data_IF_304941277796
#
_entry.id   IF_304941277796
#
_cell.length_a   1.000
_cell.length_b   1.000
_cell.length_c   1.000
_cell.angle_alpha   90.00
_cell.angle_beta   90.00
_cell.angle_gamma   90.00
#
_symmetry.space_group_name_H-M   'P 1'
#
loop_
_entity.id
_entity.type
_entity.pdbx_description
1 polymer ?
#
# COMPACT_ATOMS: atom_id res chain seq x y z
N UNK A 1 -5.64 -32.59 11.89
CA UNK A 1 -4.56 -31.34 10.67
C UNK A 1 -5.92 -30.89 10.15
N UNK A 2 -5.84 -29.56 10.81
CA UNK A 2 -6.10 -28.26 10.25
C UNK A 2 -6.13 -27.76 8.90
N UNK A 3 -7.05 -27.86 7.86
CA UNK A 3 -7.22 -27.32 6.51
C UNK A 3 -6.57 -25.97 6.38
N UNK A 4 -5.34 -25.48 6.46
CA UNK A 4 -5.27 -24.36 5.91
C UNK A 4 -6.01 -24.03 4.08
N UNK A 5 -6.47 -22.53 4.63
CA UNK A 5 -6.76 -21.62 3.26
C UNK A 5 -5.56 -21.31 2.98
N UNK A 6 -5.20 -21.73 1.34
CA UNK A 6 -4.86 -21.39 0.43
C UNK A 6 -5.27 -19.85 -0.48
N UNK A 7 -4.83 -18.30 0.03
CA UNK A 7 -4.96 -17.55 -0.75
C UNK A 7 -4.58 -17.62 -2.25
N UNK A 8 -5.69 -16.71 -3.01
CA UNK A 8 -4.93 -16.86 -4.35
C UNK A 8 -3.96 -15.74 -4.74
N UNK A 9 -3.05 -15.39 -5.52
CA UNK A 9 -2.17 -14.18 -5.84
C UNK A 9 -2.78 -12.92 -5.73
N UNK A 10 -4.30 -12.43 -5.92
CA UNK A 10 -4.84 -11.69 -6.15
C UNK A 10 -5.48 -11.17 -4.60
N UNK A 11 -5.38 -12.38 -3.58
CA UNK A 11 -5.92 -11.92 -2.46
C UNK A 11 -4.87 -11.26 -1.70
N UNK A 12 -3.96 -12.31 -1.90
CA UNK A 12 -2.32 -11.88 -1.10
C UNK A 12 -1.93 -10.97 -1.78
N UNK A 13 -2.20 -10.45 -3.23
CA UNK A 13 -1.76 -8.49 -3.65
C UNK A 13 -2.64 -7.46 -2.66
N UNK A 14 -3.79 -8.11 -2.72
CA UNK A 14 -5.15 -6.82 -2.07
C UNK A 14 -4.53 -6.37 -0.88
N UNK A 15 -4.50 -7.91 0.02
CA UNK A 15 -4.20 -7.55 1.66
C UNK A 15 -2.93 -7.17 1.49
N UNK A 16 -1.64 -6.90 0.41
CA UNK A 16 -0.32 -5.84 0.99
C UNK A 16 -1.13 -4.40 0.55
N UNK A 17 -1.78 -4.43 -0.58
CA UNK A 17 -2.48 -3.27 -0.72
C UNK A 17 -2.72 -2.30 0.89
N UNK A 18 -4.10 -3.29 1.13
CA UNK A 18 -4.85 -2.59 2.50
C UNK A 18 -3.47 -2.36 3.67
N UNK A 19 -2.69 -3.06 3.74
CA UNK A 19 -1.79 -3.19 4.48
C UNK A 19 -0.50 -1.90 4.29
N UNK A 20 -0.28 -1.69 3.09
CA UNK A 20 0.51 -0.38 2.82
C UNK A 20 -0.24 1.11 3.08
N UNK A 21 -1.22 0.93 2.92
CA UNK A 21 -2.60 1.73 3.31
C UNK A 21 -2.52 2.42 4.80
N UNK A 22 -2.71 0.83 5.71
CA UNK A 22 -2.84 1.23 6.43
C UNK A 22 -1.54 1.64 7.93
N UNK A 23 -0.08 1.33 7.49
CA UNK A 23 0.89 1.74 7.09
C UNK A 23 1.05 3.52 7.07
N UNK A 24 0.89 3.77 5.71
CA UNK A 24 0.89 4.80 5.37
C UNK A 24 -0.34 5.48 6.84
N UNK A 25 -1.10 5.24 6.76
CA UNK A 25 -2.08 5.62 7.83
C UNK A 25 -1.79 6.23 9.50
N UNK A 26 -0.90 5.41 9.48
CA UNK A 26 -0.35 5.48 11.19
C UNK A 26 0.74 6.02 10.97
N UNK A 27 1.64 6.27 9.87
CA UNK A 27 2.58 6.74 10.05
C UNK A 27 2.70 8.23 9.89
N UNK A 28 1.31 8.86 9.14
CA UNK A 28 0.72 10.11 9.37
C UNK A 28 0.09 10.43 10.53
N UNK A 29 -0.19 9.37 11.12
CA UNK A 29 -1.58 9.79 11.95
C UNK A 29 -2.96 10.92 11.33
N UNK A 30 -3.44 9.30 10.57
CA UNK A 30 -4.49 9.58 9.69
C UNK A 30 -5.15 8.64 9.64
N UNK A 31 -6.53 8.52 9.28
CA UNK A 31 -7.50 7.48 9.20
C UNK A 31 -7.24 6.87 8.01
N UNK A 32 -7.36 4.98 7.87
CA UNK A 32 -7.06 4.68 6.62
C UNK A 32 -8.36 5.07 5.40
N UNK A 33 -9.29 5.65 5.84
CA UNK A 33 -10.08 5.86 4.96
C UNK A 33 -9.72 7.79 3.95
N UNK A 34 -8.85 8.10 5.21
CA UNK A 34 -8.13 9.50 4.16
C UNK A 34 -7.18 9.04 3.46
N UNK A 35 -6.17 8.11 3.63
CA UNK A 35 -5.11 8.02 3.10
C UNK A 35 -5.48 7.14 1.52
N UNK A 36 -6.73 6.33 2.00
CA UNK A 36 -6.54 5.61 0.78
C UNK A 36 -7.83 6.58 -0.38
N UNK A 37 -8.40 7.58 0.20
CA UNK A 37 -8.77 8.32 -1.26
C UNK A 37 -7.47 9.40 -1.56
N UNK A 38 -6.84 9.90 -0.74
CA UNK A 38 -5.53 10.10 -1.26
C UNK A 38 -4.89 9.35 -2.33
N UNK A 39 -4.03 8.33 -2.58
CA UNK A 39 -3.83 7.30 -3.10
C UNK A 39 -4.22 6.83 -4.21
N UNK A 40 -6.05 6.57 -4.21
CA UNK A 40 -6.39 6.55 -5.06
C UNK A 40 -6.73 7.49 -6.06
N UNK A 41 -7.02 8.72 -5.60
CA UNK A 41 -6.96 10.70 -6.26
C UNK A 41 -5.48 10.69 -7.27
N UNK A 42 -4.72 10.03 -6.95
CA UNK A 42 -2.87 9.80 -7.32
C UNK A 42 -2.86 8.75 -8.62
N UNK A 43 -4.42 7.97 -8.25
CA UNK A 43 -3.49 6.76 -8.74
C UNK A 43 -2.67 5.50 -8.47
N UNK A 44 -2.29 6.23 -7.19
CA UNK A 44 -1.35 4.83 -6.79
C UNK A 44 -1.36 3.46 -6.56
N UNK A 45 -2.48 3.28 -6.03
CA UNK A 45 -2.73 2.02 -5.85
C UNK A 45 -2.50 1.06 -6.68
N UNK A 46 -3.58 1.20 -7.96
CA UNK A 46 -2.80 0.59 -9.14
C UNK A 46 -1.62 1.03 -9.83
N UNK A 47 -0.81 2.34 -9.82
CA UNK A 47 0.45 2.65 -10.80
C UNK A 47 1.51 2.28 -10.14
N UNK A 48 1.55 2.27 -8.61
CA UNK A 48 2.33 1.92 -7.79
C UNK A 48 2.92 0.96 -7.03
N UNK A 49 1.52 0.55 -5.98
CA UNK A 49 1.74 -0.28 -5.52
C UNK A 49 1.60 -1.69 -5.75
N UNK A 50 0.37 -1.93 -6.68
CA UNK A 50 -0.05 -2.87 -7.26
C UNK A 50 1.03 -3.22 -8.29
N UNK A 51 1.15 -2.44 -9.55
CA UNK A 51 2.47 -3.06 -10.71
C UNK A 51 3.61 -2.87 -9.56
N UNK A 52 4.32 -2.52 -8.40
CA UNK A 52 5.86 -3.06 -8.06
C UNK A 52 6.14 -3.71 -7.15
N UNK A 53 4.63 -4.86 -6.92
CA UNK A 53 4.08 -5.67 -5.87
C UNK A 53 5.42 -6.78 -5.89
N UNK A 54 6.11 -6.97 -6.36
CA UNK A 54 7.32 -8.30 -6.75
C UNK A 54 8.15 -7.52 -5.66
N UNK A 55 8.58 -6.35 -6.30
CA UNK A 55 9.63 -5.22 -5.36
C UNK A 55 9.56 -4.89 -4.65
N UNK A 56 8.04 -4.42 -3.66
CA UNK A 56 8.11 -3.66 -2.58
C UNK A 56 7.95 -4.98 -0.99
N UNK A 57 7.20 -6.15 -1.31
CA UNK A 57 6.68 -7.00 -0.47
C UNK A 57 7.77 -7.75 -0.04
N UNK A 58 9.07 -7.87 -0.63
CA UNK A 58 10.44 -8.32 -0.15
C UNK A 58 11.12 -7.27 0.52
N UNK A 59 10.28 -6.01 0.88
CA UNK A 59 11.16 -4.90 1.80
C UNK A 59 10.87 -4.66 3.08
N UNK A 60 11.30 -4.25 4.39
CA UNK A 60 10.91 -4.27 5.54
C UNK A 60 9.82 -3.15 5.14
N UNK A 61 8.44 -3.32 6.51
CA UNK A 61 7.83 -2.70 6.10
C UNK A 61 7.79 -0.85 6.89
N UNK A 62 9.10 -0.95 7.50
CA UNK A 62 9.39 0.71 7.59
C UNK A 62 9.50 1.45 6.41
N UNK A 63 10.71 0.90 5.04
CA UNK A 63 10.99 1.04 4.19
C UNK A 63 9.72 1.29 3.10
N UNK A 64 8.89 0.29 3.36
CA UNK A 64 7.75 0.69 1.91
C UNK A 64 6.60 1.32 2.89
N UNK A 65 6.34 1.62 4.12
CA UNK A 65 5.93 3.03 4.20
C UNK A 65 6.14 4.09 4.25
N UNK A 66 7.46 4.28 4.42
CA UNK A 66 8.39 5.75 3.92
C UNK A 66 8.50 5.77 2.17
N UNK A 67 8.44 4.72 1.69
CA UNK A 67 8.44 4.75 0.24
C UNK A 67 7.13 5.15 -0.21
N UNK A 68 5.88 4.68 0.69
CA UNK A 68 4.50 5.35 0.46
C UNK A 68 4.37 6.93 0.44
N UNK A 69 5.06 6.89 1.82
CA UNK A 69 4.79 8.67 1.97
C UNK A 69 5.52 9.63 1.05
N UNK A 70 6.66 9.44 0.42
CA UNK A 70 7.36 10.21 -0.10
C UNK A 70 6.78 10.28 -1.77
N UNK A 71 6.03 8.48 -1.98
CA UNK A 71 5.70 9.08 -3.39
C UNK A 71 4.37 9.20 -3.19
N UNK A 72 3.73 9.01 -2.40
CA UNK A 72 2.05 10.03 -2.25
C UNK A 72 2.55 11.41 -2.31
N UNK A 73 3.23 11.97 -1.21
CA UNK A 73 3.76 13.41 -1.58
C UNK A 73 3.92 13.85 -2.38
N UNK A 74 5.15 13.23 -3.55
CA UNK A 74 5.32 14.09 -4.78
C UNK A 74 4.61 13.67 -5.35
N UNK A 75 3.75 12.62 -5.89
CA UNK A 75 2.74 12.98 -6.80
C UNK A 75 1.31 13.10 -6.19
N UNK A 76 0.64 13.96 -5.28
CA UNK A 76 0.33 15.19 -5.04
C UNK A 76 0.24 16.27 -5.58
N UNK A 77 1.58 16.70 -5.26
CA UNK A 77 2.36 18.01 -5.30
C UNK A 77 2.40 18.25 -6.81
N UNK A 78 2.78 17.26 -7.84
CA UNK A 78 2.46 17.43 -9.25
C UNK A 78 0.84 17.33 -9.30
N UNK A 79 0.00 17.26 -8.60
CA UNK A 79 -1.72 17.88 -9.03
C UNK A 79 -1.77 19.09 -9.19
#
# INVERSE_FOLDING_TARGET
MEKLIELSQTEIKLAFVASCIEGTAGALGKSYHEIFERMKRVGMIRNYIWSNYEMLHTESRENVTKNMIECLTNWEAGQ
#
